data_IF_865735500806
#
_entry.id   IF_865735500806
#
_cell.length_a   1.000
_cell.length_b   1.000
_cell.length_c   1.000
_cell.angle_alpha   90.00
_cell.angle_beta   90.00
_cell.angle_gamma   90.00
#
_symmetry.space_group_name_H-M   'P 1'
#
loop_
_entity.id
_entity.type
_entity.pdbx_description
1 polymer ?
#
# COMPACT_ATOMS: atom_id res chain seq x y z
N UNK A 1 -0.05 8.42 -3.20
CA UNK A 1 -0.58 8.43 -2.05
C UNK A 1 0.27 7.93 -0.78
N UNK A 2 0.71 7.96 0.45
CA UNK A 2 0.83 7.18 1.56
C UNK A 2 0.13 6.39 2.14
N UNK A 3 0.10 5.28 1.83
CA UNK A 3 -1.17 4.35 3.40
C UNK A 3 -0.29 3.70 4.52
N UNK A 4 -0.42 4.43 5.51
CA UNK A 4 0.63 3.98 6.19
C UNK A 4 -0.75 2.84 7.42
N UNK A 5 -0.46 1.63 6.52
CA UNK A 5 -1.26 0.57 7.25
C UNK A 5 -0.37 -0.95 6.99
N UNK A 6 -0.95 -1.64 7.55
CA UNK A 6 -0.31 -3.23 7.46
C UNK A 6 -1.13 -4.55 7.24
N UNK A 7 -2.58 -3.64 7.05
CA UNK A 7 -3.30 -4.81 6.51
C UNK A 7 -4.66 -3.93 5.72
N UNK A 8 -4.91 -4.93 4.72
CA UNK A 8 -5.98 -4.55 3.76
C UNK A 8 -7.36 -3.83 4.23
N UNK A 9 -7.90 -5.10 5.34
CA UNK A 9 -9.48 -4.70 5.86
C UNK A 9 -9.25 -3.92 6.86
N UNK A 10 -10.84 -4.09 6.70
CA UNK A 10 -11.02 -3.00 7.96
C UNK A 10 -11.13 -1.97 8.42
N UNK A 11 -11.77 -0.38 9.41
CA UNK A 11 -12.52 0.53 9.52
C UNK A 11 -11.00 1.20 8.75
N UNK A 12 -9.91 0.88 9.45
CA UNK A 12 -8.51 1.60 9.75
C UNK A 12 -7.28 0.59 8.39
N UNK A 13 -7.97 -0.10 7.83
CA UNK A 13 -7.67 -0.67 6.95
C UNK A 13 -6.49 -0.01 5.83
N UNK A 14 -6.03 -0.66 5.04
CA UNK A 14 -5.09 0.48 3.33
C UNK A 14 -6.58 0.54 2.57
N UNK A 15 -7.46 -0.08 2.15
CA UNK A 15 -8.77 -0.03 1.38
C UNK A 15 -9.77 0.76 2.14
N UNK A 16 -9.54 1.36 3.00
CA UNK A 16 -10.54 2.21 4.07
C UNK A 16 -9.74 3.49 4.27
N UNK A 17 -8.50 3.44 4.01
CA UNK A 17 -7.40 4.59 3.67
C UNK A 17 -7.38 5.17 1.90
N UNK A 18 -7.42 4.25 0.60
CA UNK A 18 -7.31 4.59 -0.11
C UNK A 18 -8.15 4.92 -0.99
N UNK A 19 -9.44 4.53 -0.73
CA UNK A 19 -10.39 4.37 -1.41
C UNK A 19 -11.13 5.71 -2.06
N UNK A 20 -11.36 6.69 -0.83
CA UNK A 20 -11.63 8.46 -1.34
C UNK A 20 -10.63 8.75 -2.97
N UNK A 21 -9.42 8.84 -2.42
CA UNK A 21 -8.42 8.88 -3.16
C UNK A 21 -8.31 8.60 -4.45
N UNK A 22 -8.57 7.35 -4.90
CA UNK A 22 -8.64 6.60 -6.14
C UNK A 22 -10.02 7.14 -6.39
N UNK A 23 -11.01 6.54 -5.59
CA UNK A 23 -12.19 7.37 -6.24
C UNK A 23 -12.14 8.44 -6.83
N UNK A 24 -11.78 9.68 -6.07
CA UNK A 24 -11.60 11.06 -6.64
C UNK A 24 -10.46 11.03 -7.79
N UNK A 25 -9.35 10.09 -7.91
CA UNK A 25 -8.33 10.47 -9.27
C UNK A 25 -8.92 9.95 -10.18
N UNK A 26 -9.58 8.68 -10.15
CA UNK A 26 -10.56 8.22 -11.35
C UNK A 26 -11.09 9.13 -12.24
N UNK A 27 -12.52 10.08 -11.20
CA UNK A 27 -13.28 10.76 -11.60
C UNK A 27 -12.36 12.50 -12.55
N UNK A 28 -11.38 12.55 -11.38
CA UNK A 28 -9.61 13.95 -11.75
C UNK A 28 -9.68 13.58 -13.36
N UNK A 29 -9.39 11.82 -13.28
CA UNK A 29 -8.68 11.52 -14.84
C UNK A 29 -7.04 11.86 -14.32
N UNK A 30 -6.93 11.44 -12.94
CA UNK A 30 -5.56 11.99 -12.57
C UNK A 30 -4.60 10.76 -12.11
N UNK A 31 -3.72 10.47 -12.25
CA UNK A 31 -2.79 8.97 -11.98
C UNK A 31 -2.24 8.92 -10.12
N UNK A 32 -2.72 7.87 -9.79
CA UNK A 32 -2.32 8.00 -8.57
C UNK A 32 -1.80 6.00 -8.19
N UNK A 33 -0.95 6.30 -7.17
CA UNK A 33 0.11 5.32 -7.15
C UNK A 33 0.11 4.76 -5.50
N UNK A 34 -0.13 3.56 -5.05
CA UNK A 34 -0.71 3.40 -3.53
C UNK A 34 1.17 3.23 -2.91
N UNK A 35 1.78 4.00 -1.78
CA UNK A 35 2.92 3.84 -1.56
C UNK A 35 2.46 2.89 -0.17
N UNK A 36 3.47 2.12 0.14
CA UNK A 36 3.15 1.21 1.51
C UNK A 36 4.90 1.65 2.26
N UNK A 37 4.61 1.41 3.62
CA UNK A 37 5.94 1.62 4.65
C UNK A 37 6.29 -0.15 4.92
N UNK A 38 7.71 -0.19 5.16
CA UNK A 38 8.54 -1.15 5.15
C UNK A 38 9.86 -1.00 6.72
N UNK A 39 9.73 0.48 7.03
CA UNK A 39 10.56 0.86 7.93
C UNK A 39 9.90 0.46 9.21
N UNK A 40 10.20 0.29 10.41
CA UNK A 40 10.13 -0.22 11.45
C UNK A 40 9.64 1.31 11.74
N UNK A 41 8.19 1.30 12.46
CA UNK A 41 7.77 2.71 13.44
C UNK A 41 7.20 2.58 14.45
N UNK A 42 6.65 3.68 15.77
CA UNK A 42 6.78 3.44 16.49
C UNK A 42 5.39 2.74 16.93
N UNK A 43 4.50 2.70 15.85
CA UNK A 43 2.78 2.05 15.59
C UNK A 43 3.51 0.59 14.51
N UNK A 44 3.12 -0.18 15.15
CA UNK A 44 3.20 -1.59 14.68
C UNK A 44 2.25 -1.79 13.44
N UNK A 45 0.66 -1.04 13.60
CA UNK A 45 0.21 -1.59 12.32
C UNK A 45 0.63 -0.24 11.02
N UNK A 46 1.13 0.65 11.49
CA UNK A 46 1.41 1.63 10.23
C UNK A 46 2.47 1.00 9.39
N UNK A 47 3.19 0.06 9.35
CA UNK A 47 4.48 -0.40 8.64
C UNK A 47 4.31 -2.46 8.37
N UNK A 48 4.74 -2.52 7.26
CA UNK A 48 5.03 -3.83 6.98
C UNK A 48 6.40 -4.25 7.88
N UNK A 49 7.33 -3.52 8.34
CA UNK A 49 8.30 -4.27 9.07
C UNK A 49 8.33 -5.65 9.57
N UNK A 50 9.74 -6.04 8.89
CA UNK A 50 9.53 -7.77 9.18
C UNK A 50 8.83 -8.79 8.60
N UNK A 51 7.77 -8.25 8.17
CA UNK A 51 6.60 -9.02 7.07
C UNK A 51 6.38 -8.73 5.85
N UNK A 52 7.58 -9.58 5.21
CA UNK A 52 7.57 -9.44 3.72
C UNK A 52 6.32 -10.16 3.03
N UNK A 53 5.97 -11.41 3.23
CA UNK A 53 4.56 -12.29 2.85
C UNK A 53 3.46 -11.69 3.05
N UNK A 54 3.32 -10.71 4.15
CA UNK A 54 2.39 -9.40 4.15
C UNK A 54 2.01 -8.50 3.23
N UNK A 55 3.61 -7.91 3.12
CA UNK A 55 3.68 -7.10 2.00
C UNK A 55 3.13 -7.57 0.64
N UNK A 56 3.61 -8.53 0.53
CA UNK A 56 3.44 -9.47 -1.20
C UNK A 56 1.97 -9.65 -1.12
N UNK A 57 1.33 -10.32 0.20
CA UNK A 57 -0.02 -10.44 -0.11
C UNK A 57 -0.97 -9.06 -0.80
N UNK A 58 -0.47 -8.16 0.17
CA UNK A 58 -1.60 -6.64 0.22
C UNK A 58 -1.05 -5.97 -1.37
N UNK A 59 0.05 -6.36 -1.84
CA UNK A 59 0.23 -5.95 -3.27
C UNK A 59 -0.57 -6.80 -4.05
N UNK A 60 -0.67 -8.15 -3.80
CA UNK A 60 -1.03 -8.52 -4.73
C UNK A 60 -2.77 -8.09 -4.68
N UNK A 61 -3.45 -7.85 -3.27
CA UNK A 61 -4.70 -8.06 -3.15
C UNK A 61 -4.90 -6.77 -3.65
N UNK A 62 -4.32 -5.51 -3.63
CA UNK A 62 -4.30 -4.33 -4.19
C UNK A 62 -4.36 -4.19 -5.79
N UNK A 63 -3.76 -4.87 -6.16
CA UNK A 63 -3.59 -4.78 -7.58
C UNK A 63 -4.43 -5.38 -8.17
N UNK A 64 -5.08 -6.65 -7.52
CA UNK A 64 -6.18 -7.05 -8.11
C UNK A 64 -7.55 -6.15 -8.02
N UNK A 65 -7.56 -5.46 -6.77
CA UNK A 65 -9.19 -4.66 -6.32
C UNK A 65 -9.18 -3.81 -7.26
N UNK A 66 -7.69 -2.92 -7.31
CA UNK A 66 -7.98 -1.55 -8.43
C UNK A 66 -7.50 -1.88 -9.86
N UNK A 67 -7.52 -2.89 -10.57
CA UNK A 67 -6.95 -3.74 -12.05
C UNK A 67 -8.16 -2.77 -12.59
N UNK A 68 -9.28 -2.30 -12.31
CA UNK A 68 -10.14 -1.87 -13.40
C UNK A 68 -9.79 -0.13 -13.35
N UNK A 69 -9.74 0.27 -12.49
CA UNK A 69 -9.29 1.58 -12.28
C UNK A 69 -8.33 2.44 -12.84
N UNK A 70 -9.02 2.99 -14.23
CA UNK A 70 -7.90 3.84 -15.03
C UNK A 70 -6.35 4.53 -14.76
N UNK A 71 -7.15 5.04 -13.40
CA UNK A 71 -6.62 5.92 -12.76
C UNK A 71 -5.18 5.61 -12.02
N UNK A 72 -5.53 4.21 -11.62
CA UNK A 72 -4.40 3.66 -10.99
C UNK A 72 -3.27 3.22 -11.43
N UNK A 73 -1.82 3.31 -10.79
CA UNK A 73 -0.44 3.02 -11.41
C UNK A 73 0.54 1.93 -11.16
N UNK A 74 -0.37 1.09 -9.94
CA UNK A 74 0.22 0.18 -9.08
C UNK A 74 0.91 0.75 -7.44
N UNK A 75 1.78 0.08 -6.82
CA UNK A 75 2.33 0.01 -5.58
C UNK A 75 3.73 0.78 -5.87
N UNK A 76 4.12 1.57 -4.50
CA UNK A 76 5.41 2.00 -4.16
C UNK A 76 5.50 1.44 -2.89
N UNK A 77 7.05 0.68 -2.69
CA UNK A 77 7.40 0.86 -1.43
C UNK A 77 8.26 1.93 -1.24
N UNK A 78 7.88 2.51 0.30
CA UNK A 78 8.19 4.60 0.79
C UNK A 78 10.04 4.03 0.77
N UNK A 79 10.63 3.07 1.66
CA UNK A 79 12.16 3.03 1.93
C UNK A 79 12.35 2.14 1.27
N UNK A 80 13.57 2.02 -0.05
CA UNK A 80 14.28 0.77 -0.40
C UNK A 80 15.24 0.11 0.00
N UNK A 81 15.63 0.60 1.43
CA UNK A 81 16.78 0.20 2.33
C UNK A 81 15.91 -1.03 2.86
N UNK A 82 14.94 -0.58 3.93
CA UNK A 82 14.04 -1.87 4.09
C UNK A 82 13.37 -2.49 4.04
N UNK A 83 13.32 -2.17 2.38
CA UNK A 83 12.13 -2.80 1.73
C UNK A 83 13.53 -3.97 1.41
N UNK A 84 14.68 -3.57 0.83
CA UNK A 84 15.45 -4.97 0.50
C UNK A 84 16.28 -5.60 1.88
N UNK A 85 15.85 -5.38 2.81
CA UNK A 85 16.35 -5.89 3.98
C UNK A 85 15.34 -7.06 4.70
N UNK A 86 14.23 -6.92 3.86
CA UNK A 86 13.23 -7.59 4.22
C UNK A 86 13.32 -9.22 3.40
N UNK A 87 13.89 -8.78 2.06
CA UNK A 87 14.24 -9.41 0.84
C UNK A 87 15.58 -10.47 1.36
N UNK A 88 15.91 -10.46 1.88
CA UNK A 88 18.01 -10.84 2.62
C UNK A 88 17.19 -11.83 3.60
N UNK A 89 16.29 -12.11 4.53
CA UNK A 89 16.18 -12.49 5.34
C UNK A 89 15.00 -14.03 5.56
#
# INVERSE_FOLDING_TARGET
MMAYRNKLDGNNGILALTKNEIDYAEKQKKEIVIALETKPLEESHLSFAGNLKGLDQAINEINNIYSSYKSFRGIAVHDYNYWKALETK
#
